data_IF_853704522803
#
_entry.id   IF_853704522803
#
_cell.length_a   1.000
_cell.length_b   1.000
_cell.length_c   1.000
_cell.angle_alpha   90.00
_cell.angle_beta   90.00
_cell.angle_gamma   90.00
#
_symmetry.space_group_name_H-M   'P 1'
#
loop_
_entity.id
_entity.type
_entity.pdbx_description
1 polymer ?
#
# COMPACT_ATOMS: atom_id res chain seq x y z
N UNK A 1 -8.57 5.73 7.75
CA UNK A 1 -7.84 6.98 7.87
C UNK A 1 -7.77 7.15 6.52
N UNK A 2 -7.88 8.48 5.81
CA UNK A 2 -8.06 8.86 4.75
C UNK A 2 -7.27 8.30 3.26
N UNK A 3 -7.62 7.55 2.36
CA UNK A 3 -6.17 7.64 1.52
C UNK A 3 -5.83 8.34 0.25
N UNK A 4 -6.64 9.95 0.53
CA UNK A 4 -6.01 10.86 -0.52
C UNK A 4 -4.74 11.49 -0.17
N UNK A 5 -4.01 11.00 1.12
CA UNK A 5 -2.54 11.40 1.48
C UNK A 5 -1.64 10.89 0.77
N UNK A 6 -2.23 9.38 0.05
CA UNK A 6 -1.05 8.82 -0.63
C UNK A 6 -0.99 9.22 -2.34
N UNK A 7 -2.37 9.68 -2.53
CA UNK A 7 -2.44 10.52 -3.65
C UNK A 7 -0.97 11.65 -4.24
N UNK A 8 -0.48 12.64 -3.09
CA UNK A 8 0.23 13.22 -3.61
C UNK A 8 1.87 13.06 -3.03
N UNK A 9 1.95 11.38 -2.23
CA UNK A 9 3.68 10.67 -2.10
C UNK A 9 3.86 10.37 -3.54
N UNK A 10 2.28 9.43 -4.05
CA UNK A 10 2.45 9.02 -5.45
C UNK A 10 2.80 9.52 -6.34
N UNK A 11 2.38 10.83 -6.21
CA UNK A 11 2.97 11.68 -7.56
C UNK A 11 4.36 12.20 -6.99
N UNK A 12 4.31 12.06 -5.92
CA UNK A 12 6.34 12.79 -5.22
C UNK A 12 6.75 11.86 -6.02
N UNK A 13 6.67 10.68 -5.45
CA UNK A 13 6.82 9.36 -6.38
C UNK A 13 7.57 9.41 -7.68
N UNK A 14 6.41 9.31 -8.74
CA UNK A 14 6.43 9.50 -10.49
C UNK A 14 7.11 10.46 -10.59
N UNK A 15 7.32 11.62 -10.13
CA UNK A 15 8.57 13.28 -10.18
C UNK A 15 9.80 12.47 -9.93
N UNK A 16 9.98 11.74 -9.30
CA UNK A 16 11.63 11.28 -8.55
C UNK A 16 11.89 10.34 -10.28
N UNK A 17 10.90 9.65 -10.92
CA UNK A 17 11.34 9.05 -12.07
C UNK A 17 11.99 10.04 -13.50
N UNK A 18 11.57 11.48 -13.28
CA UNK A 18 11.98 12.70 -13.93
C UNK A 18 13.58 12.83 -13.71
N UNK A 19 13.71 12.85 -12.60
CA UNK A 19 14.95 13.05 -12.15
C UNK A 19 16.48 12.46 -12.81
N UNK A 20 16.26 11.04 -13.07
CA UNK A 20 17.15 10.21 -13.56
C UNK A 20 17.53 10.71 -15.12
N UNK A 21 16.10 10.96 -15.62
CA UNK A 21 15.80 11.36 -17.11
C UNK A 21 16.56 12.75 -16.65
N UNK A 22 16.40 13.65 -16.69
CA UNK A 22 17.04 15.18 -16.47
C UNK A 22 18.26 15.16 -15.97
N UNK A 23 19.20 14.68 -15.16
CA UNK A 23 20.23 14.17 -15.01
C UNK A 23 21.15 13.45 -16.25
N UNK A 24 20.53 12.65 -17.12
CA UNK A 24 21.17 12.05 -17.88
C UNK A 24 21.11 13.20 -19.25
N UNK A 25 20.22 13.71 -19.56
CA UNK A 25 19.99 14.50 -20.62
C UNK A 25 20.93 15.65 -20.26
N UNK A 26 21.40 16.40 -19.13
CA UNK A 26 21.92 17.09 -18.57
C UNK A 26 23.62 16.54 -18.14
N UNK A 27 24.20 15.65 -18.33
CA UNK A 27 25.06 14.97 -18.86
C UNK A 27 25.73 15.01 -20.22
N UNK A 28 26.62 16.26 -19.90
CA UNK A 28 27.10 16.28 -21.24
C UNK A 28 28.52 15.79 -20.99
N UNK A 29 28.41 14.92 -22.15
CA UNK A 29 29.69 14.25 -21.79
C UNK A 29 31.03 14.80 -22.26
N UNK A 30 31.24 15.32 -20.46
CA UNK A 30 33.00 15.49 -20.81
C UNK A 30 33.99 14.63 -21.67
N UNK A 31 34.16 15.41 -22.50
CA UNK A 31 35.16 15.22 -23.52
C UNK A 31 36.86 15.70 -23.27
N UNK A 32 36.95 14.76 -22.24
CA UNK A 32 38.45 15.14 -21.73
C UNK A 32 39.50 14.39 -22.67
N UNK A 33 40.24 15.94 -22.98
CA UNK A 33 40.87 15.78 -24.20
C UNK A 33 42.16 14.73 -23.94
N UNK A 34 42.20 14.02 -24.68
CA UNK A 34 43.45 13.13 -24.21
C UNK A 34 44.16 13.62 -25.22
N UNK A 35 45.95 13.77 -24.82
CA UNK A 35 47.26 14.38 -25.36
C UNK A 35 46.83 13.21 -26.60
N UNK A 36 47.15 12.63 -27.29
CA UNK A 36 47.68 11.50 -28.25
C UNK A 36 48.45 12.18 -29.36
N UNK A 37 49.69 12.18 -29.11
CA UNK A 37 51.32 12.50 -30.36
C UNK A 37 50.53 12.24 -31.81
N UNK A 38 49.89 11.12 -32.00
CA UNK A 38 50.08 10.52 -33.20
C UNK A 38 48.68 11.70 -33.97
N UNK A 39 47.94 12.19 -33.63
CA UNK A 39 46.62 13.34 -34.08
C UNK A 39 47.49 14.81 -34.29
N UNK A 40 48.75 14.99 -34.30
CA UNK A 40 49.55 16.67 -33.95
C UNK A 40 49.20 16.55 -35.34
N UNK A 41 49.74 15.59 -36.15
CA UNK A 41 50.33 15.59 -38.12
C UNK A 41 48.49 15.84 -38.94
N UNK A 42 47.63 15.74 -38.10
CA UNK A 42 46.47 15.49 -38.97
C UNK A 42 45.90 16.97 -38.84
N UNK A 43 45.33 17.53 -39.94
CA UNK A 43 44.66 18.84 -39.91
C UNK A 43 43.39 18.72 -39.29
N UNK A 44 43.01 19.50 -38.51
CA UNK A 44 41.89 19.39 -37.88
C UNK A 44 40.56 20.84 -38.66
N UNK A 45 39.55 20.11 -39.01
CA UNK A 45 38.43 20.85 -39.35
C UNK A 45 37.84 20.48 -38.34
N UNK A 46 37.12 20.22 -37.45
CA UNK A 46 36.38 19.75 -36.57
C UNK A 46 34.82 20.69 -36.33
N UNK A 47 33.76 20.13 -37.41
CA UNK A 47 32.32 21.16 -37.14
C UNK A 47 32.42 20.53 -35.82
N UNK A 48 31.31 21.31 -34.87
CA UNK A 48 30.97 21.23 -34.03
C UNK A 48 29.35 20.57 -33.96
N UNK A 49 29.16 19.36 -34.22
CA UNK A 49 27.67 18.86 -33.90
C UNK A 49 27.51 18.64 -32.81
N UNK A 50 26.74 19.68 -31.62
CA UNK A 50 26.07 19.75 -30.84
C UNK A 50 25.16 18.58 -30.78
N UNK A 51 24.87 17.44 -31.34
CA UNK A 51 23.95 16.32 -31.37
C UNK A 51 23.77 15.99 -29.68
N UNK A 52 22.36 15.83 -28.98
CA UNK A 52 22.01 15.14 -28.12
C UNK A 52 22.04 13.59 -28.49
N UNK A 53 23.34 12.86 -27.96
CA UNK A 53 23.64 11.95 -28.18
C UNK A 53 23.45 10.93 -26.74
N UNK A 54 22.40 10.06 -26.39
CA UNK A 54 21.42 9.43 -25.82
C UNK A 54 22.63 8.02 -25.58
N UNK A 55 23.56 8.06 -25.46
CA UNK A 55 24.76 7.21 -24.99
C UNK A 55 24.02 6.38 -23.73
N UNK A 56 23.91 4.61 -23.57
CA UNK A 56 23.72 4.21 -22.12
C UNK A 56 22.22 4.40 -21.98
N UNK A 57 21.19 4.15 -23.26
CA UNK A 57 19.80 4.47 -23.36
C UNK A 57 19.76 2.95 -22.57
N UNK A 58 20.12 2.04 -22.56
CA UNK A 58 19.73 0.73 -22.23
C UNK A 58 19.71 0.79 -20.59
N UNK A 59 20.62 1.27 -19.82
CA UNK A 59 21.30 1.37 -18.16
C UNK A 59 19.92 2.53 -17.74
N UNK A 60 19.60 3.39 -18.46
CA UNK A 60 18.78 4.33 -18.09
C UNK A 60 17.39 3.53 -18.50
N UNK A 61 16.91 3.26 -19.14
CA UNK A 61 15.89 1.69 -19.10
C UNK A 61 15.39 0.57 -17.95
N UNK A 62 16.14 0.45 -17.63
CA UNK A 62 16.96 -0.83 -16.39
C UNK A 62 16.48 0.37 -14.78
N UNK A 63 17.74 1.44 -14.82
CA UNK A 63 16.59 2.21 -14.05
C UNK A 63 15.73 2.87 -13.79
N UNK A 64 14.99 3.08 -14.63
CA UNK A 64 13.55 3.49 -14.56
C UNK A 64 12.59 2.42 -14.24
N UNK A 65 13.05 0.76 -14.55
CA UNK A 65 12.11 -0.17 -14.45
C UNK A 65 12.41 -0.75 -12.83
N UNK A 66 14.03 -0.04 -12.46
CA UNK A 66 13.73 -0.60 -10.71
C UNK A 66 13.19 0.40 -10.17
N UNK A 67 13.32 1.70 -10.46
CA UNK A 67 12.09 2.67 -9.66
C UNK A 67 11.13 2.28 -9.70
N UNK A 68 10.16 2.22 -11.07
CA UNK A 68 8.99 1.78 -11.27
C UNK A 68 8.44 0.26 -10.84
N UNK A 69 9.44 -0.71 -10.50
CA UNK A 69 8.87 -2.14 -9.91
C UNK A 69 8.69 -1.45 -8.59
N UNK A 70 9.45 -1.05 -7.91
CA UNK A 70 9.80 -0.67 -6.45
C UNK A 70 8.31 0.33 -6.09
N UNK A 71 7.81 1.15 -6.78
CA UNK A 71 6.84 1.74 -6.92
C UNK A 71 5.36 1.16 -6.76
N UNK A 72 5.52 -0.15 -7.88
CA UNK A 72 4.43 -0.99 -7.95
C UNK A 72 4.45 -1.66 -6.46
N UNK A 73 5.47 -2.48 -6.39
CA UNK A 73 5.65 -3.49 -5.04
C UNK A 73 4.83 -2.25 -3.70
N UNK A 74 5.61 -0.86 -3.49
CA UNK A 74 5.06 -0.34 -2.49
C UNK A 74 3.87 0.15 -2.80
N UNK A 75 2.87 0.23 -3.49
CA UNK A 75 1.51 0.37 -4.06
C UNK A 75 0.61 -0.85 -4.13
N UNK A 76 1.40 -2.01 -4.01
CA UNK A 76 0.61 -3.54 -3.99
C UNK A 76 -0.34 -3.37 -3.13
N UNK A 77 -0.23 -2.96 -1.81
CA UNK A 77 -1.51 -2.96 -0.22
C UNK A 77 -2.66 -1.88 -0.96
N UNK A 78 -2.58 -1.08 -1.77
CA UNK A 78 -3.67 -0.16 -2.30
C UNK A 78 -4.39 -1.01 -3.89
N UNK A 79 -3.24 -1.65 -4.68
CA UNK A 79 -3.72 -1.96 -5.70
C UNK A 79 -4.87 -3.44 -5.48
N UNK A 80 -4.21 -4.27 -4.10
CA UNK A 80 -4.78 -5.90 -4.43
C UNK A 80 -5.41 -5.39 -3.03
N UNK A 81 -4.82 -5.01 -1.99
CA UNK A 81 -5.97 -4.65 -0.75
C UNK A 81 -7.33 -4.35 -0.43
N UNK A 82 -7.86 -4.61 -1.82
CA UNK A 82 -9.17 -5.12 -1.71
C UNK A 82 -9.74 -6.24 -1.34
N UNK A 83 -9.96 -6.50 0.30
CA UNK A 83 -9.82 -7.87 1.02
C UNK A 83 -10.98 -8.48 0.88
N UNK A 84 -11.28 -9.38 0.87
CA UNK A 84 -12.97 -10.67 1.13
C UNK A 84 -13.50 -9.54 0.59
N UNK A 85 -14.59 -9.57 0.37
CA UNK A 85 -15.91 -8.82 0.05
C UNK A 85 -17.14 -9.34 0.44
N UNK A 86 -16.62 -10.66 0.74
CA UNK A 86 -17.84 -11.38 1.73
C UNK A 86 -18.25 -10.05 3.08
N UNK A 87 -19.92 -9.93 3.28
CA UNK A 87 -19.98 -9.71 4.28
C UNK A 87 -19.11 -10.51 5.80
N UNK A 88 -18.80 -9.40 6.46
CA UNK A 88 -18.06 -9.52 7.94
C UNK A 88 -18.57 -9.99 9.12
N UNK A 89 -19.06 -11.00 9.97
CA UNK A 89 -19.60 -10.78 10.85
C UNK A 89 -18.87 -11.28 12.20
N UNK A 90 -18.56 -10.43 13.07
CA UNK A 90 -17.56 -10.14 14.33
C UNK A 90 -17.96 -10.59 15.62
N UNK A 91 -17.51 -11.44 16.21
CA UNK A 91 -18.07 -12.39 17.84
C UNK A 91 -17.48 -11.78 18.46
N UNK A 92 -17.85 -11.22 19.71
CA UNK A 92 -17.41 -10.78 20.83
C UNK A 92 -16.86 -11.91 21.29
N UNK A 93 -15.83 -12.29 21.96
CA UNK A 93 -15.04 -13.56 23.11
C UNK A 93 -16.60 -13.56 24.09
N UNK A 94 -16.69 -14.50 24.23
CA UNK A 94 -17.78 -15.00 25.10
C UNK A 94 -19.23 -14.81 24.49
N UNK A 95 -19.52 -14.98 22.96
CA UNK A 95 -20.41 -15.20 22.97
C UNK A 95 -20.73 -16.44 22.19
N UNK A 96 -21.93 -17.36 22.14
CA UNK A 96 -22.05 -18.83 21.26
C UNK A 96 -21.33 -18.60 20.02
N UNK A 97 -20.72 -19.52 19.66
CA UNK A 97 -20.36 -19.27 17.86
C UNK A 97 -21.58 -20.22 17.31
N UNK A 98 -22.53 -20.51 17.90
CA UNK A 98 -23.88 -21.09 17.30
C UNK A 98 -24.45 -20.07 16.46
N UNK A 99 -24.23 -18.30 17.25
CA UNK A 99 -25.17 -17.21 16.61
C UNK A 99 -24.82 -16.83 15.75
N UNK A 100 -23.58 -17.15 15.16
CA UNK A 100 -23.03 -16.87 14.06
C UNK A 100 -23.55 -16.94 12.78
N UNK A 101 -23.86 -16.24 12.13
CA UNK A 101 -24.76 -16.03 10.44
C UNK A 101 -24.19 -17.72 9.49
N UNK A 102 -25.18 -17.90 9.27
CA UNK A 102 -24.90 -19.24 8.28
C UNK A 102 -25.31 -18.69 6.88
N UNK A 103 -24.33 -19.26 5.93
CA UNK A 103 -23.61 -18.66 4.45
C UNK A 103 -22.79 -18.24 3.97
N UNK A 104 -22.38 -17.44 2.59
CA UNK A 104 -21.01 -17.06 2.89
C UNK A 104 -20.89 -15.62 3.02
N UNK A 105 -20.93 -16.02 4.67
CA UNK A 105 -19.95 -14.38 5.46
C UNK A 105 -18.90 -14.95 5.81
N UNK A 106 -17.87 -13.91 6.06
CA UNK A 106 -16.80 -14.14 6.98
C UNK A 106 -17.26 -14.27 8.27
N UNK A 107 -17.09 -15.17 9.06
CA UNK A 107 -17.65 -14.82 10.51
C UNK A 107 -15.79 -15.20 11.67
N UNK A 108 -15.86 -13.83 11.94
CA UNK A 108 -14.11 -13.66 12.77
C UNK A 108 -14.70 -13.70 14.42
N UNK A 109 -13.79 -14.12 15.02
CA UNK A 109 -13.48 -13.43 16.48
C UNK A 109 -13.14 -12.31 16.27
N UNK A 110 -13.44 -10.87 17.27
CA UNK A 110 -12.98 -9.98 18.11
C UNK A 110 -11.81 -10.48 18.91
N UNK A 111 -10.74 -10.55 18.53
CA UNK A 111 -9.56 -10.72 18.72
C UNK A 111 -8.36 -10.56 18.04
N UNK A 112 -7.00 -10.09 18.41
CA UNK A 112 -5.88 -9.65 17.51
C UNK A 112 -5.90 -10.43 16.35
N UNK A 113 -6.13 -10.32 15.20
CA UNK A 113 -5.38 -11.32 14.03
C UNK A 113 -6.98 -11.31 13.35
N UNK A 114 -8.20 -11.37 13.83
CA UNK A 114 -9.69 -12.33 13.30
C UNK A 114 -9.55 -13.49 12.99
N UNK A 115 -9.26 -14.25 14.15
CA UNK A 115 -9.00 -15.46 13.78
C UNK A 115 -10.57 -15.91 13.70
N UNK A 116 -11.09 -17.26 12.41
CA UNK A 116 -12.21 -17.45 12.28
C UNK A 116 -12.57 -18.28 13.31
N UNK A 117 -14.24 -17.91 13.46
CA UNK A 117 -15.33 -18.50 14.71
C UNK A 117 -14.58 -20.32 14.42
N UNK A 118 -14.33 -20.92 14.00
CA UNK A 118 -13.65 -22.23 13.96
C UNK A 118 -13.14 -22.45 14.82
N UNK A 119 -12.06 -21.45 15.40
CA UNK A 119 -11.08 -21.41 16.30
C UNK A 119 -11.48 -21.67 17.74
N UNK A 120 -11.06 -22.16 18.65
CA UNK A 120 -11.17 -21.97 19.61
C UNK A 120 -11.26 -20.34 19.95
N UNK A 121 -12.43 -20.32 20.79
CA UNK A 121 -13.02 -19.11 21.69
C UNK A 121 -11.76 -18.43 22.16
N UNK A 122 -11.03 -17.60 21.90
CA UNK A 122 -9.92 -16.42 22.50
C UNK A 122 -10.22 -16.41 23.99
N UNK A 123 -9.35 -16.42 24.69
CA UNK A 123 -9.92 -15.56 26.36
C UNK A 123 -8.74 -14.98 26.61
N UNK A 124 -9.22 -13.48 27.60
CA UNK A 124 -8.76 -12.50 27.82
C UNK A 124 -9.37 -10.89 27.67
N UNK A 125 -8.91 -10.04 28.52
CA UNK A 125 -9.16 -8.91 28.16
C UNK A 125 -8.85 -8.49 26.94
N UNK A 126 -9.68 -8.32 26.20
CA UNK A 126 -9.61 -6.87 24.84
C UNK A 126 -10.14 -6.15 24.69
N UNK A 127 -9.42 -4.68 23.86
CA UNK A 127 -9.90 -3.69 23.76
C UNK A 127 -10.93 -3.57 22.42
N UNK A 128 -12.49 -4.14 22.89
CA UNK A 128 -13.19 -4.55 21.80
C UNK A 128 -13.30 -3.35 20.65
N UNK A 129 -13.63 -2.31 21.91
CA UNK A 129 -13.69 -0.87 20.41
C UNK A 129 -12.62 -0.62 19.31
N UNK A 130 -11.11 -0.93 19.93
CA UNK A 130 -10.04 -0.58 19.11
C UNK A 130 -9.75 -2.15 17.86
N UNK A 131 -10.40 -3.18 18.30
CA UNK A 131 -10.58 -4.19 17.64
C UNK A 131 -11.73 -4.06 16.59
N UNK A 132 -12.87 -3.67 16.89
CA UNK A 132 -14.04 -3.04 16.00
C UNK A 132 -13.23 -1.98 14.98
N UNK A 133 -13.00 -1.12 15.24
CA UNK A 133 -12.58 -0.22 14.44
C UNK A 133 -11.28 -0.65 13.73
N UNK A 134 -10.59 -1.67 14.10
CA UNK A 134 -9.11 -2.29 13.60
C UNK A 134 -10.11 -2.87 12.41
N UNK A 135 -10.73 -3.30 12.63
CA UNK A 135 -11.57 -4.71 11.38
C UNK A 135 -12.26 -3.29 10.49
N UNK A 136 -13.15 -2.36 10.68
CA UNK A 136 -13.52 -1.41 9.96
C UNK A 136 -12.58 -0.82 8.94
N UNK A 137 -11.38 -0.84 9.32
CA UNK A 137 -10.41 -0.12 8.72
C UNK A 137 -10.00 -1.42 7.47
N UNK A 138 -9.34 -2.32 8.02
CA UNK A 138 -8.85 -3.41 7.00
C UNK A 138 -10.18 -3.92 5.83
N UNK A 139 -11.38 -3.85 6.35
CA UNK A 139 -12.60 -4.40 5.58
C UNK A 139 -12.32 -3.36 4.10
N UNK A 140 -13.03 -3.77 3.30
CA UNK A 140 -13.47 -2.41 1.88
C UNK A 140 -14.81 -2.00 2.44
N UNK A 141 -14.78 -0.87 2.05
CA UNK A 141 -16.09 0.44 2.58
C UNK A 141 -17.13 0.30 2.24
N UNK A 142 -17.45 -1.06 1.23
CA UNK A 142 -18.20 -1.48 0.67
C UNK A 142 -19.18 -2.84 1.75
N UNK A 143 -18.38 -3.43 1.83
CA UNK A 143 -18.72 -4.91 2.55
C UNK A 143 -19.65 -4.25 4.19
N UNK A 144 -20.39 -5.00 4.10
CA UNK A 144 -21.52 -5.22 5.25
C UNK A 144 -21.00 -5.51 6.56
N UNK A 145 -20.68 -5.13 7.76
CA UNK A 145 -20.11 -5.66 8.85
C UNK A 145 -21.44 -5.68 9.80
N UNK A 146 -21.37 -6.92 10.31
CA UNK A 146 -22.36 -7.50 11.70
C UNK A 146 -21.59 -7.51 12.83
N UNK A 147 -21.93 -6.90 13.93
CA UNK A 147 -21.60 -7.31 15.22
C UNK A 147 -21.87 -7.63 15.99
N UNK A 148 -21.99 -9.52 16.56
CA UNK A 148 -22.19 -9.96 17.21
C UNK A 148 -21.91 -9.64 18.80
N UNK A 149 -22.88 -9.04 19.76
CA UNK A 149 -22.17 -8.82 21.13
C UNK A 149 -23.00 -9.64 22.30
N UNK A 150 -22.30 -9.97 23.52
CA UNK A 150 -22.91 -10.16 24.84
C UNK A 150 -24.08 -9.03 24.96
N UNK A 151 -24.27 -9.00 26.18
CA UNK A 151 -25.36 -8.25 26.89
C UNK A 151 -24.63 -7.19 27.60
N UNK A 152 -23.20 -7.41 27.77
CA UNK A 152 -22.46 -6.52 28.27
C UNK A 152 -21.46 -6.99 27.97
N UNK A 153 -20.52 -5.56 27.19
CA UNK A 153 -19.28 -5.75 26.34
C UNK A 153 -18.30 -5.34 27.56
N UNK A 154 -17.12 -6.15 27.86
CA UNK A 154 -16.07 -5.53 28.23
C UNK A 154 -14.79 -5.11 27.82
N UNK A 155 -14.09 -4.04 28.02
CA UNK A 155 -13.45 -3.74 27.43
C UNK A 155 -14.04 -2.41 26.24
N UNK A 156 -14.85 -1.10 26.61
CA UNK A 156 -15.11 -0.51 25.25
C UNK A 156 -14.58 0.48 26.28
N UNK A 157 -14.36 1.80 25.42
CA UNK A 157 -13.03 2.86 25.85
C UNK A 157 -13.43 4.26 26.03
N UNK A 158 -14.88 3.70 26.43
CA UNK A 158 -15.77 5.24 26.30
C UNK A 158 -16.19 5.76 25.70
N UNK A 159 -15.30 5.90 24.46
CA UNK A 159 -15.29 6.85 23.57
C UNK A 159 -15.85 6.42 22.30
N UNK A 160 -16.75 7.26 21.42
CA UNK A 160 -17.97 7.03 20.53
C UNK A 160 -17.28 6.67 19.28
N UNK A 161 -17.60 5.21 19.07
CA UNK A 161 -17.46 4.21 18.06
C UNK A 161 -17.20 4.98 16.50
N UNK A 162 -16.45 5.53 15.88
CA UNK A 162 -16.51 6.29 14.50
C UNK A 162 -16.12 5.15 13.43
N UNK A 163 -16.84 4.92 12.82
CA UNK A 163 -16.75 3.66 11.75
C UNK A 163 -17.33 4.21 10.06
N UNK A 164 -16.18 3.89 9.50
CA UNK A 164 -16.73 4.00 7.93
C UNK A 164 -17.83 3.97 7.51
N UNK A 165 -19.04 2.78 8.17
CA UNK A 165 -19.72 2.02 7.64
C UNK A 165 -20.68 2.42 9.04
N UNK A 166 -21.84 1.84 8.72
CA UNK A 166 -22.81 1.77 9.63
C UNK A 166 -22.65 0.13 9.90
N UNK A 167 -22.69 -0.31 10.59
CA UNK A 167 -22.43 -1.56 11.53
C UNK A 167 -24.37 -1.95 12.02
N UNK A 168 -24.29 -3.67 11.73
CA UNK A 168 -25.68 -4.34 12.14
C UNK A 168 -25.30 -4.53 13.39
N UNK A 169 -25.58 -4.31 15.01
CA UNK A 169 -25.31 -5.26 15.91
C UNK A 169 -26.33 -5.86 16.55
N UNK A 170 -26.12 -7.36 16.73
CA UNK A 170 -26.94 -8.56 17.11
C UNK A 170 -26.39 -8.68 18.71
N UNK A 171 -27.30 -9.05 19.77
CA UNK A 171 -27.09 -8.99 20.92
C UNK A 171 -27.70 -10.75 21.24
#
# INVERSE_FOLDING_TARGET
MTPALLLPGALAALLALIVPLVIHIARRSEQVPTDFAALRWLRQKPRPRSRLRFDEWPLLLLRLLLLALVALWLAQPVLFGAGDRKPVAALVPGVDPARAPTGDVRSVWLAPGFPSIDQPSPSGPFPVASLIRQLDAEMPADVPLTIITPQVIEGADADRLRLSRKPEWRI
#
